data_IF_519637877923
#
_entry.id   IF_519637877923
#
_cell.length_a   1.000
_cell.length_b   1.000
_cell.length_c   1.000
_cell.angle_alpha   90.00
_cell.angle_beta   90.00
_cell.angle_gamma   90.00
#
_symmetry.space_group_name_H-M   'P 1'
#
loop_
_entity.id
_entity.type
_entity.pdbx_description
1 polymer ?
#
# COMPACT_ATOMS: atom_id res chain seq x y z
N UNK A 1 44.77 66.74 -54.60
CA UNK A 1 45.05 67.30 -53.05
C UNK A 1 43.38 67.53 -52.60
N UNK A 2 42.57 66.27 -52.76
CA UNK A 2 41.06 66.61 -52.54
C UNK A 2 41.04 66.23 -50.73
N UNK A 3 40.34 67.24 -50.36
CA UNK A 3 40.31 67.26 -48.87
C UNK A 3 38.57 66.39 -48.44
N UNK A 4 38.81 65.57 -48.12
CA UNK A 4 37.50 64.41 -48.00
C UNK A 4 36.63 65.06 -46.33
N UNK A 5 35.83 65.81 -46.33
CA UNK A 5 35.68 66.01 -45.05
C UNK A 5 34.54 64.79 -44.66
N UNK A 6 34.90 64.32 -43.33
CA UNK A 6 34.17 63.45 -42.77
C UNK A 6 32.55 63.89 -42.12
N UNK A 7 31.53 63.59 -42.58
CA UNK A 7 30.92 64.24 -41.75
C UNK A 7 30.83 63.35 -40.12
N UNK A 8 30.49 64.21 -39.32
CA UNK A 8 30.84 64.70 -37.83
C UNK A 8 29.08 63.55 -37.57
N UNK A 9 28.91 62.78 -37.58
CA UNK A 9 28.00 61.92 -36.54
C UNK A 9 27.29 62.12 -35.21
N UNK A 10 26.14 62.92 -35.18
CA UNK A 10 25.96 63.12 -33.90
C UNK A 10 25.95 61.92 -32.85
N UNK A 11 26.21 62.05 -32.08
CA UNK A 11 25.99 61.21 -30.87
C UNK A 11 24.83 61.30 -30.69
N UNK A 12 24.07 60.28 -30.32
CA UNK A 12 22.80 59.72 -30.04
C UNK A 12 22.59 59.88 -28.84
N UNK A 13 21.75 61.31 -28.64
CA UNK A 13 21.86 61.88 -27.20
C UNK A 13 21.15 60.68 -26.27
N UNK A 14 22.18 60.87 -25.14
CA UNK A 14 21.55 59.69 -24.43
C UNK A 14 20.27 60.29 -22.86
N UNK A 15 18.94 59.82 -23.68
CA UNK A 15 18.08 60.18 -23.16
C UNK A 15 17.98 59.22 -21.84
N UNK A 16 18.15 59.79 -20.46
CA UNK A 16 17.92 59.77 -19.75
C UNK A 16 17.00 58.72 -19.16
N UNK A 17 16.36 57.35 -18.91
CA UNK A 17 15.30 56.26 -18.09
C UNK A 17 14.42 57.61 -17.97
N UNK A 18 13.12 57.46 -18.23
CA UNK A 18 12.07 58.11 -18.12
C UNK A 18 11.40 57.43 -16.62
N UNK A 19 11.30 58.16 -15.81
CA UNK A 19 10.55 57.33 -14.15
C UNK A 19 9.38 56.15 -14.36
N UNK A 20 8.75 56.65 -15.80
CA UNK A 20 7.75 55.48 -16.29
C UNK A 20 8.18 54.08 -16.73
N UNK A 21 9.39 54.09 -17.37
CA UNK A 21 9.65 53.00 -17.78
C UNK A 21 10.92 52.42 -16.71
N UNK A 22 11.54 52.89 -16.03
CA UNK A 22 11.43 52.19 -14.59
C UNK A 22 10.64 51.36 -13.91
N UNK A 23 9.18 52.22 -13.51
CA UNK A 23 7.71 51.70 -13.33
C UNK A 23 7.28 50.44 -13.69
N UNK A 24 7.60 50.77 -15.09
CA UNK A 24 6.83 49.59 -15.98
C UNK A 24 7.84 48.49 -15.86
N UNK A 25 9.25 48.56 -16.01
CA UNK A 25 9.95 47.52 -16.00
C UNK A 25 9.84 46.38 -14.56
N UNK A 26 9.78 47.48 -13.02
CA UNK A 26 9.71 47.17 -12.20
C UNK A 26 8.08 46.16 -12.27
N UNK A 27 7.22 46.93 -12.77
CA UNK A 27 5.93 46.08 -12.60
C UNK A 27 5.85 44.66 -13.66
N UNK A 28 6.38 44.42 -14.29
CA UNK A 28 6.68 43.63 -15.42
C UNK A 28 7.39 42.49 -14.75
N UNK A 29 8.60 42.82 -14.07
CA UNK A 29 9.63 42.25 -13.15
C UNK A 29 8.73 41.52 -11.97
N UNK A 30 7.90 42.22 -11.25
CA UNK A 30 7.45 41.45 -10.00
C UNK A 30 6.16 40.92 -10.41
N UNK A 31 5.53 41.05 -11.70
CA UNK A 31 4.08 40.09 -12.01
C UNK A 31 5.01 38.41 -12.45
N UNK A 32 6.77 38.61 -12.72
CA UNK A 32 7.42 37.61 -13.32
C UNK A 32 7.50 36.99 -12.07
N UNK A 33 8.10 37.56 -11.09
CA UNK A 33 8.26 36.71 -9.80
C UNK A 33 7.09 35.86 -9.09
N UNK A 34 5.76 36.41 -9.23
CA UNK A 34 4.69 36.03 -8.96
C UNK A 34 4.48 34.86 -9.47
N UNK A 35 4.51 34.59 -11.03
CA UNK A 35 4.71 33.99 -11.66
C UNK A 35 5.46 32.45 -11.48
N UNK A 36 6.88 32.78 -11.41
CA UNK A 36 7.85 31.77 -10.95
C UNK A 36 7.91 31.12 -9.41
N UNK A 37 7.10 31.92 -8.26
CA UNK A 37 6.80 31.69 -6.80
C UNK A 37 5.55 30.45 -7.43
N UNK A 38 4.87 31.05 -8.17
CA UNK A 38 3.44 29.71 -7.94
C UNK A 38 3.53 28.46 -8.59
N UNK A 39 4.97 28.34 -9.56
CA UNK A 39 5.37 27.30 -9.70
C UNK A 39 6.30 26.05 -9.11
N UNK A 40 6.58 26.65 -7.88
CA UNK A 40 7.18 26.29 -6.44
C UNK A 40 6.29 25.03 -5.82
N UNK A 41 5.39 25.33 -5.55
CA UNK A 41 4.45 24.66 -4.32
C UNK A 41 4.07 23.31 -5.73
N UNK A 42 3.52 23.39 -6.94
CA UNK A 42 3.16 22.48 -7.85
C UNK A 42 4.34 21.45 -8.13
N UNK A 43 5.82 21.91 -8.00
CA UNK A 43 6.91 21.61 -8.33
C UNK A 43 7.38 20.23 -7.14
N UNK A 44 6.95 21.16 -6.05
CA UNK A 44 7.39 20.01 -4.81
C UNK A 44 6.04 18.70 -4.66
N UNK A 45 5.11 18.63 -5.20
CA UNK A 45 4.31 17.98 -5.26
C UNK A 45 4.42 16.94 -5.80
N UNK A 46 4.56 17.19 -6.73
CA UNK A 46 4.84 16.34 -8.09
C UNK A 46 6.08 15.60 -8.17
N UNK A 47 7.13 16.27 -7.32
CA UNK A 47 8.67 15.70 -6.75
C UNK A 47 8.28 14.46 -5.61
N UNK A 48 7.00 14.94 -4.87
CA UNK A 48 7.25 14.12 -3.52
C UNK A 48 6.41 12.82 -3.92
N UNK A 49 5.93 13.10 -4.87
CA UNK A 49 5.02 11.90 -5.88
C UNK A 49 5.41 10.70 -6.36
N UNK A 50 6.57 11.57 -7.33
CA UNK A 50 7.38 10.88 -7.94
C UNK A 50 8.33 9.97 -7.10
N UNK A 51 9.03 10.45 -6.13
CA UNK A 51 9.53 10.23 -5.15
C UNK A 51 8.81 9.26 -4.33
N UNK A 52 7.96 9.20 -4.06
CA UNK A 52 7.00 8.04 -3.35
C UNK A 52 6.66 6.84 -4.53
N UNK A 53 6.50 7.00 -5.53
CA UNK A 53 6.13 6.16 -6.59
C UNK A 53 7.23 5.26 -6.79
N UNK A 54 8.34 5.88 -6.98
CA UNK A 54 9.89 5.39 -7.22
C UNK A 54 10.55 4.32 -5.42
N UNK A 55 10.26 5.34 -4.58
CA UNK A 55 10.46 4.36 -3.33
C UNK A 55 9.14 3.38 -3.51
N UNK A 56 8.05 3.19 -3.57
CA UNK A 56 7.30 2.52 -4.00
C UNK A 56 7.31 1.10 -4.74
N UNK A 57 7.68 1.30 -5.93
CA UNK A 57 7.89 0.67 -6.74
C UNK A 57 9.47 -0.31 -6.36
N UNK A 58 10.16 0.45 -6.13
CA UNK A 58 11.43 -0.42 -5.52
C UNK A 58 11.55 -1.27 -4.24
N UNK A 59 10.64 -1.16 -3.51
CA UNK A 59 10.26 -1.85 -2.21
C UNK A 59 9.31 -2.70 -2.70
N UNK A 60 8.20 -3.12 -3.93
CA UNK A 60 7.60 -4.10 -4.55
C UNK A 60 8.79 -5.40 -5.40
N UNK A 61 9.80 -4.11 -6.42
CA UNK A 61 10.86 -5.34 -6.83
C UNK A 61 11.57 -5.84 -5.85
N UNK A 62 11.91 -5.34 -4.62
CA UNK A 62 12.52 -6.28 -3.77
C UNK A 62 12.24 -7.36 -2.57
N UNK A 63 10.80 -6.60 -2.53
CA UNK A 63 9.79 -7.74 -2.20
C UNK A 63 9.54 -9.20 -2.74
N UNK A 64 9.71 -8.70 -4.22
CA UNK A 64 9.11 -9.90 -5.29
C UNK A 64 10.59 -10.57 -5.17
N UNK A 65 11.89 -9.85 -5.71
CA UNK A 65 13.41 -11.00 -5.71
C UNK A 65 13.32 -11.81 -4.34
N UNK A 66 12.92 -11.09 -3.15
CA UNK A 66 13.15 -12.04 -2.17
C UNK A 66 12.28 -13.08 -1.86
N UNK A 67 11.20 -12.95 -2.14
CA UNK A 67 10.01 -14.34 -2.36
C UNK A 67 10.73 -14.94 -3.30
N UNK A 68 10.90 -14.41 -4.65
CA UNK A 68 12.13 -15.47 -4.94
C UNK A 68 13.40 -15.69 -5.05
N UNK A 69 14.52 -15.28 -4.47
CA UNK A 69 14.78 -15.42 -3.72
C UNK A 69 15.09 -16.63 -2.19
N UNK A 70 13.68 -16.75 -1.97
CA UNK A 70 13.34 -18.23 -1.33
C UNK A 70 12.77 -19.24 -2.30
N UNK A 71 13.18 -19.31 -3.61
CA UNK A 71 13.17 -20.03 -4.48
C UNK A 71 14.03 -21.78 -4.22
N UNK A 72 15.12 -21.17 -3.78
CA UNK A 72 16.34 -22.00 -3.22
C UNK A 72 16.13 -22.73 -2.31
N UNK A 73 14.75 -22.15 -1.04
CA UNK A 73 14.48 -23.23 0.15
C UNK A 73 13.66 -23.85 0.03
N UNK A 74 14.38 -25.25 0.07
CA UNK A 74 12.86 -26.36 0.60
C UNK A 74 11.81 -25.95 0.77
N UNK A 75 10.60 -25.52 0.56
CA UNK A 75 9.42 -25.23 1.34
C UNK A 75 8.76 -26.62 1.83
N UNK A 76 8.82 -27.45 2.93
CA UNK A 76 8.49 -28.86 2.56
C UNK A 76 7.02 -28.07 3.27
N UNK A 77 5.83 -27.98 2.70
CA UNK A 77 5.26 -27.47 3.07
C UNK A 77 4.03 -28.29 4.37
N UNK A 78 4.37 -29.58 4.43
CA UNK A 78 3.46 -30.55 5.36
C UNK A 78 3.86 -30.26 6.61
N UNK A 79 4.02 -29.54 6.79
CA UNK A 79 4.29 -28.93 8.06
C UNK A 79 4.86 -27.70 8.82
N UNK A 80 4.79 -26.85 7.88
CA UNK A 80 5.60 -25.65 8.16
C UNK A 80 5.38 -24.43 7.73
N UNK A 81 4.45 -24.25 7.04
CA UNK A 81 3.86 -23.09 5.99
C UNK A 81 2.79 -22.14 6.83
N UNK A 82 1.49 -22.82 7.11
CA UNK A 82 0.39 -22.77 7.74
C UNK A 82 0.38 -23.04 9.26
N UNK A 83 -0.24 -21.81 9.80
CA UNK A 83 -0.15 -22.40 11.78
C UNK A 83 -1.38 -23.18 11.60
N UNK A 84 -0.76 -23.86 12.87
CA UNK A 84 -2.43 -24.67 13.40
C UNK A 84 -2.85 -25.82 12.76
N UNK A 85 -3.70 -26.71 13.15
CA UNK A 85 -4.27 -28.19 12.45
C UNK A 85 -5.23 -27.96 11.68
N UNK A 86 -5.36 -26.49 10.64
CA UNK A 86 -6.57 -26.18 9.87
C UNK A 86 -6.26 -25.46 8.37
N UNK A 87 -4.91 -25.84 7.85
CA UNK A 87 -4.32 -26.21 6.96
C UNK A 87 -5.15 -27.03 6.06
N UNK A 88 -5.47 -26.56 5.41
CA UNK A 88 -6.32 -27.85 3.99
C UNK A 88 -6.32 -27.74 2.81
N UNK A 89 -5.76 -28.13 2.19
CA UNK A 89 -5.63 -28.14 0.56
C UNK A 89 -6.61 -27.83 -0.26
N UNK A 90 -6.96 -26.60 -0.05
CA UNK A 90 -8.67 -26.09 -0.40
C UNK A 90 -8.77 -25.11 -1.57
N UNK A 91 -7.47 -25.04 -1.90
CA UNK A 91 -7.45 -23.87 -2.87
C UNK A 91 -7.67 -22.38 -2.13
N UNK A 92 -7.69 -22.40 -0.64
CA UNK A 92 -7.84 -21.14 0.00
C UNK A 92 -6.34 -20.20 0.44
N UNK A 93 -6.78 -19.31 0.44
CA UNK A 93 -5.82 -17.85 0.75
C UNK A 93 -5.80 -18.03 2.30
N UNK A 94 -3.73 -18.42 2.48
CA UNK A 94 -3.75 -18.95 4.06
C UNK A 94 -2.57 -17.36 4.62
N UNK A 95 -2.83 -17.04 5.39
CA UNK A 95 -1.27 -16.86 6.26
C UNK A 95 -0.13 -17.15 6.32
N UNK A 96 1.57 -16.90 5.81
CA UNK A 96 2.23 -17.28 6.21
C UNK A 96 2.49 -17.73 7.65
N UNK A 97 3.06 -19.09 7.83
CA UNK A 97 4.08 -19.05 9.12
C UNK A 97 5.05 -18.33 9.35
N UNK A 98 4.87 -17.34 10.26
CA UNK A 98 5.78 -16.26 11.07
C UNK A 98 7.74 -16.66 10.89
N UNK A 99 7.21 -17.81 12.16
CA UNK A 99 8.69 -18.57 12.77
C UNK A 99 8.97 -19.52 10.97
N UNK A 100 8.48 -19.43 10.31
CA UNK A 100 8.90 -20.24 9.21
C UNK A 100 9.89 -19.12 8.20
N UNK A 101 8.96 -17.73 8.28
CA UNK A 101 9.63 -16.41 7.75
C UNK A 101 11.25 -16.15 8.29
N UNK A 102 10.89 -16.24 9.75
CA UNK A 102 12.29 -15.58 10.48
C UNK A 102 13.27 -16.63 10.77
N UNK A 103 13.09 -18.14 10.71
CA UNK A 103 13.89 -18.85 10.38
C UNK A 103 14.65 -19.67 9.02
N UNK A 104 14.23 -18.92 8.07
CA UNK A 104 14.31 -19.46 6.35
C UNK A 104 14.69 -17.74 5.76
N UNK A 105 14.44 -16.61 5.81
CA UNK A 105 14.45 -15.33 5.71
C UNK A 105 16.46 -15.14 6.20
N UNK A 106 17.79 -14.58 5.22
CA UNK A 106 18.44 -14.27 5.89
C UNK A 106 18.21 -12.41 6.78
N UNK A 107 19.21 -13.01 7.54
CA UNK A 107 19.24 -11.99 8.73
C UNK A 107 19.34 -10.10 7.91
N UNK A 108 19.88 -10.30 6.66
CA UNK A 108 19.86 -9.29 5.81
C UNK A 108 18.38 -8.71 4.88
N UNK A 109 17.76 -9.61 4.24
CA UNK A 109 16.74 -9.37 3.98
C UNK A 109 15.62 -8.26 4.89
N UNK A 110 16.30 -6.45 5.01
CA UNK A 110 15.65 -6.08 6.07
C UNK A 110 14.29 -5.49 6.06
N UNK A 111 13.15 -6.26 5.39
CA UNK A 111 12.11 -5.54 5.10
C UNK A 111 11.08 -6.30 5.07
N UNK A 112 10.98 -7.28 5.21
CA UNK A 112 9.88 -8.14 6.33
C UNK A 112 9.65 -7.47 7.89
N UNK A 113 8.54 -7.09 8.01
CA UNK A 113 8.73 -6.75 9.32
C UNK A 113 9.03 -8.43 10.21
N UNK A 114 10.38 -8.41 10.86
CA UNK A 114 11.11 -9.21 11.15
C UNK A 114 11.40 -8.70 13.12
N UNK A 115 11.51 -9.45 13.69
CA UNK A 115 11.98 -9.11 15.45
C UNK A 115 13.10 -7.95 15.49
N UNK A 116 13.24 -7.30 14.43
CA UNK A 116 14.34 -6.57 14.42
C UNK A 116 14.18 -5.01 15.11
N UNK A 117 15.81 -4.47 15.55
CA UNK A 117 15.03 -3.48 16.52
C UNK A 117 14.57 -2.13 16.23
N UNK A 118 14.32 -1.95 15.04
CA UNK A 118 14.53 -0.77 14.30
C UNK A 118 13.17 -0.81 13.16
N UNK A 119 12.01 -1.09 13.60
CA UNK A 119 10.43 -1.05 13.24
C UNK A 119 10.43 0.08 13.01
N UNK A 120 11.11 1.23 14.41
CA UNK A 120 10.17 2.58 14.32
C UNK A 120 10.76 3.37 13.77
N UNK A 121 11.55 2.80 12.74
CA UNK A 121 12.37 3.84 11.56
C UNK A 121 12.19 3.14 9.88
N UNK A 122 11.16 2.05 10.38
CA UNK A 122 10.78 1.54 9.14
C UNK A 122 9.91 1.79 8.41
N UNK A 123 9.67 2.36 7.07
CA UNK A 123 8.80 3.05 6.44
C UNK A 123 7.86 2.12 5.35
N UNK A 124 8.33 0.79 5.29
CA UNK A 124 7.56 0.29 4.23
C UNK A 124 7.84 -1.54 4.88
N UNK A 125 6.25 -1.93 4.70
CA UNK A 125 6.57 -3.51 5.01
C UNK A 125 5.95 -4.29 4.05
N UNK A 126 6.02 -5.66 4.42
CA UNK A 126 5.55 -6.16 3.63
C UNK A 126 4.74 -7.61 4.04
N UNK A 127 3.65 -8.06 4.03
CA UNK A 127 2.84 -9.38 4.55
C UNK A 127 2.50 -10.11 3.57
N UNK A 128 3.10 -11.36 3.90
CA UNK A 128 2.79 -12.31 2.65
C UNK A 128 1.46 -13.74 2.89
N UNK A 129 0.76 -13.38 1.93
CA UNK A 129 -0.11 -14.58 2.24
C UNK A 129 -0.02 -15.89 1.22
N UNK A 130 -0.67 -17.12 1.45
CA UNK A 130 -0.29 -18.14 0.26
C UNK A 130 -1.22 -18.64 -0.07
N UNK A 131 -1.67 -19.09 -1.49
CA UNK A 131 -2.59 -19.77 -1.93
C UNK A 131 -2.09 -21.06 -2.25
N UNK A 132 -2.82 -22.04 -1.77
CA UNK A 132 -2.53 -23.64 -2.35
C UNK A 132 -3.29 -23.34 -3.98
N UNK A 133 -2.72 -23.71 -5.14
CA UNK A 133 -3.65 -23.89 -6.56
C UNK A 133 -3.78 -25.66 -6.68
N UNK A 134 -4.01 -26.51 -5.93
CA UNK A 134 -4.37 -27.54 -5.21
C UNK A 134 -5.34 -27.10 -4.82
N UNK A 135 -6.63 -27.69 -5.61
CA UNK A 135 -8.32 -26.75 -5.22
C UNK A 135 -8.89 -28.55 -5.11
N UNK A 136 -8.31 -29.45 -4.90
CA UNK A 136 -8.63 -31.30 -5.07
C UNK A 136 -9.14 -31.74 -3.26
N UNK A 137 -8.78 -30.72 -2.57
CA UNK A 137 -9.33 -31.06 -1.24
C UNK A 137 -8.10 -32.20 -0.65
N UNK A 138 -7.78 -32.91 -1.21
CA UNK A 138 -6.96 -34.08 -1.15
C UNK A 138 -5.76 -34.74 -1.19
N UNK A 139 -4.92 -33.67 -2.24
CA UNK A 139 -3.54 -33.61 -2.40
C UNK A 139 -2.75 -32.78 -1.72
N UNK A 140 -2.10 -33.49 -0.56
CA UNK A 140 -0.58 -32.59 0.01
C UNK A 140 -0.13 -31.67 -0.63
N UNK A 141 0.10 -30.75 -0.39
CA UNK A 141 1.23 -29.81 -1.47
C UNK A 141 2.42 -30.22 -1.22
N UNK A 142 2.92 -31.03 -2.72
CA UNK A 142 4.19 -31.74 -2.84
C UNK A 142 5.27 -31.17 -3.30
N UNK A 143 4.55 -29.69 -4.05
CA UNK A 143 5.63 -28.83 -4.97
C UNK A 143 5.41 -27.33 -4.63
N UNK A 144 6.58 -26.73 -4.71
CA UNK A 144 6.51 -25.01 -4.54
C UNK A 144 5.65 -24.54 -5.84
N UNK A 145 5.40 -25.10 -7.24
CA UNK A 145 5.18 -24.83 -8.56
C UNK A 145 2.84 -24.88 -7.87
N UNK A 146 3.40 -25.75 -6.77
CA UNK A 146 1.77 -25.26 -6.27
C UNK A 146 0.78 -23.96 -5.50
N UNK A 147 2.00 -23.62 -5.33
CA UNK A 147 1.41 -22.12 -4.44
C UNK A 147 1.37 -21.04 -5.05
N UNK A 148 0.94 -19.96 -5.25
CA UNK A 148 0.27 -18.71 -4.98
C UNK A 148 0.18 -17.96 -3.70
N UNK A 149 1.79 -17.16 -4.13
CA UNK A 149 2.65 -16.06 -2.59
C UNK A 149 1.57 -14.55 -3.41
N UNK A 150 0.73 -13.95 -2.07
CA UNK A 150 -0.08 -12.62 -2.28
C UNK A 150 1.72 -11.97 -1.45
N UNK A 151 1.69 -10.53 -1.79
CA UNK A 151 1.82 -9.93 -1.30
C UNK A 151 1.80 -8.34 -0.25
N UNK A 152 0.77 -8.15 0.71
CA UNK A 152 0.35 -6.86 0.91
C UNK A 152 1.95 -5.91 1.20
N UNK A 153 1.97 -4.94 0.15
CA UNK A 153 3.30 -3.78 0.54
C UNK A 153 2.37 -2.34 1.02
N UNK A 154 3.20 -2.66 2.62
CA UNK A 154 2.39 -1.41 2.87
C UNK A 154 3.28 -0.23 3.95
N UNK A 155 2.82 1.00 3.17
CA UNK A 155 3.49 2.14 3.34
C UNK A 155 3.20 2.82 5.05
N UNK A 156 3.75 2.96 6.19
CA UNK A 156 3.79 3.24 7.41
C UNK A 156 2.90 4.42 7.47
N UNK A 157 2.04 5.20 8.05
CA UNK A 157 1.59 6.67 8.01
C UNK A 157 2.23 6.55 9.75
N UNK A 158 2.96 8.34 9.35
CA UNK A 158 4.05 8.41 10.08
C UNK A 158 3.59 8.59 11.57
N UNK A 159 1.91 8.92 11.85
CA UNK A 159 1.27 9.52 12.89
C UNK A 159 0.00 8.35 12.84
N UNK A 160 -0.28 7.38 12.44
CA UNK A 160 -1.02 6.57 12.58
C UNK A 160 -0.73 5.42 13.53
N UNK A 161 -1.83 4.98 14.50
CA UNK A 161 -1.98 3.82 15.33
C UNK A 161 -2.74 2.74 15.00
N UNK A 162 -2.18 1.22 14.81
CA UNK A 162 -2.81 0.44 14.67
C UNK A 162 -3.09 -0.81 15.77
N UNK A 163 -4.31 -1.19 16.01
CA UNK A 163 -4.43 -2.14 17.69
C UNK A 163 -3.71 -3.27 17.52
N UNK A 164 -3.59 -3.51 18.85
CA UNK A 164 -2.76 -4.46 19.51
C UNK A 164 -3.74 -5.47 20.28
N UNK A 165 -2.69 -7.15 20.59
CA UNK A 165 -1.69 -8.03 20.55
C UNK A 165 -2.63 -9.53 19.92
N UNK A 166 -1.42 -9.94 19.66
CA UNK A 166 -0.26 -10.34 20.08
C UNK A 166 0.93 -10.51 18.79
N UNK A 167 2.13 -10.08 18.85
CA UNK A 167 3.28 -10.18 18.31
C UNK A 167 4.10 -11.16 16.78
N UNK A 168 4.18 -9.97 15.77
CA UNK A 168 4.90 -10.25 14.74
C UNK A 168 4.31 -11.41 13.86
N UNK A 169 4.12 -10.70 11.98
CA UNK A 169 3.94 -11.53 11.46
C UNK A 169 2.54 -12.51 10.78
N UNK A 170 2.62 -13.20 9.92
CA UNK A 170 1.24 -13.62 9.64
C UNK A 170 0.53 -15.15 10.31
N UNK A 171 0.58 -15.16 11.84
CA UNK A 171 -0.20 -16.08 12.30
C UNK A 171 -1.64 -16.05 12.01
N UNK A 172 -2.22 -17.27 11.76
CA UNK A 172 -3.29 -17.94 11.44
C UNK A 172 -4.58 -17.44 12.68
N UNK A 173 -4.06 -17.03 14.20
CA UNK A 173 -5.33 -16.20 15.26
C UNK A 173 -4.84 -15.20 15.10
N UNK A 174 -5.06 -14.14 14.08
CA UNK A 174 -4.72 -12.70 13.53
C UNK A 174 -6.39 -13.19 12.66
N UNK A 175 -6.34 -14.11 12.25
CA UNK A 175 -7.86 -13.79 11.21
C UNK A 175 -8.82 -13.99 11.78
N UNK A 176 -8.95 -14.41 13.11
CA UNK A 176 -10.01 -14.79 13.75
C UNK A 176 -10.02 -14.06 15.32
N UNK A 177 -9.44 -13.44 15.45
CA UNK A 177 -9.16 -12.23 16.89
C UNK A 177 -10.30 -11.06 16.85
N UNK A 178 -10.99 -10.81 17.56
CA UNK A 178 -11.39 -9.41 17.90
C UNK A 178 -10.44 -7.85 18.22
N UNK A 179 -11.01 -6.46 17.42
CA UNK A 179 -10.13 -5.91 17.74
C UNK A 179 -10.46 -5.12 18.93
N UNK A 180 -9.48 -4.93 19.33
CA UNK A 180 -9.18 -4.95 20.63
C UNK A 180 -7.49 -3.81 20.96
N UNK A 181 -7.78 -2.70 21.81
CA UNK A 181 -7.21 -1.42 21.44
C UNK A 181 -5.62 -1.49 21.86
N UNK A 182 -4.57 -1.12 21.00
CA UNK A 182 -3.62 -1.24 21.75
C UNK A 182 -2.46 -0.51 21.25
N UNK A 183 -1.04 0.23 20.97
CA UNK A 183 -0.57 1.02 20.22
C UNK A 183 0.38 0.74 19.68
N UNK A 184 0.26 -0.27 18.51
CA UNK A 184 1.72 -0.42 17.53
C UNK A 184 1.37 0.62 16.23
N UNK A 185 2.35 1.25 15.90
CA UNK A 185 3.11 2.01 14.73
C UNK A 185 3.16 1.56 13.36
N UNK A 186 2.90 0.02 13.29
CA UNK A 186 3.13 -0.99 12.57
C UNK A 186 1.93 -1.34 11.28
N UNK A 187 2.11 -1.32 10.16
CA UNK A 187 0.72 -1.14 9.58
C UNK A 187 0.75 -2.92 9.76
N UNK A 188 -0.63 -3.76 9.29
CA UNK A 188 -0.90 -5.00 9.23
C UNK A 188 -2.39 -5.25 8.29
N UNK A 189 -2.40 -6.41 8.01
CA UNK A 189 -3.26 -7.26 7.15
C UNK A 189 -4.58 -7.91 8.26
N UNK A 190 -5.00 -7.86 7.71
CA UNK A 190 -6.07 -8.04 8.92
C UNK A 190 -7.79 -9.04 7.57
N UNK A 191 -7.87 -10.10 8.72
CA UNK A 191 -9.21 -11.12 7.67
C UNK A 191 -10.48 -10.84 8.40
N UNK A 192 -11.56 -10.65 7.93
CA UNK A 192 -12.80 -10.49 7.96
C UNK A 192 -14.04 -11.45 7.44
N UNK A 193 -14.95 -12.28 7.98
CA UNK A 193 -16.05 -12.78 7.17
C UNK A 193 -16.77 -11.56 6.50
N UNK A 194 -17.20 -12.35 4.97
CA UNK A 194 -18.15 -11.84 4.93
C UNK A 194 -19.52 -13.00 4.68
N UNK A 195 -20.80 -11.84 4.53
CA UNK A 195 -22.31 -13.02 5.25
C UNK A 195 -22.85 -12.77 4.18
N UNK A 196 -22.83 -11.89 2.73
CA UNK A 196 -23.38 -11.86 1.63
C UNK A 196 -22.69 -11.23 1.30
N UNK A 197 -22.94 -11.78 -0.70
CA UNK A 197 -22.38 -11.03 -1.57
C UNK A 197 -23.30 -11.21 -3.21
N UNK A 198 -23.26 -10.56 -3.61
CA UNK A 198 -24.21 -10.56 -5.05
C UNK A 198 -23.52 -9.41 -6.09
N UNK A 199 -22.40 -10.45 -6.92
CA UNK A 199 -21.61 -9.49 -8.59
C UNK A 199 -20.36 -9.17 -7.82
N UNK A 200 -20.55 -7.70 -7.62
CA UNK A 200 -19.47 -6.62 -7.35
C UNK A 200 -19.76 -6.18 -5.91
N UNK A 201 -20.58 -7.15 -5.12
CA UNK A 201 -21.19 -6.49 -3.52
C UNK A 201 -20.85 -7.22 -2.82
N UNK A 202 -19.87 -6.82 -1.47
CA UNK A 202 -19.71 -7.80 -0.23
C UNK A 202 -20.28 -7.02 0.57
N UNK A 203 -21.09 -7.85 1.41
CA UNK A 203 -21.83 -7.40 2.80
C UNK A 203 -21.06 -8.06 3.77
N UNK A 204 -20.37 -7.54 4.91
CA UNK A 204 -19.97 -7.97 6.42
C UNK A 204 -20.77 -8.71 7.00
N UNK A 205 -20.11 -9.20 7.48
CA UNK A 205 -20.76 -10.02 9.08
C UNK A 205 -20.84 -9.05 10.44
N UNK A 206 -19.77 -7.96 10.31
CA UNK A 206 -19.48 -6.94 11.37
C UNK A 206 -19.64 -5.81 11.04
N UNK A 207 -20.53 -4.84 11.41
CA UNK A 207 -21.56 -3.85 10.72
C UNK A 207 -20.71 -2.50 10.68
N UNK A 208 -19.96 -3.07 11.84
CA UNK A 208 -18.55 -0.99 12.19
C UNK A 208 -17.53 -1.39 11.00
N UNK A 209 -18.00 -0.97 9.89
CA UNK A 209 -16.78 -1.27 8.54
C UNK A 209 -16.28 0.10 8.61
N UNK A 210 -17.02 1.05 9.27
CA UNK A 210 -17.01 2.82 8.86
C UNK A 210 -17.43 3.45 10.31
N UNK A 211 -16.56 3.03 11.06
CA UNK A 211 -16.44 3.47 12.29
C UNK A 211 -18.33 4.19 13.42
N UNK A 212 -19.15 3.48 14.32
CA UNK A 212 -19.83 3.22 15.29
C UNK A 212 -19.75 3.07 16.21
N UNK A 213 -18.47 2.67 17.00
CA UNK A 213 -17.73 2.48 17.86
C UNK A 213 -16.43 2.03 18.10
N UNK A 214 -15.29 2.07 18.86
CA UNK A 214 -14.36 1.68 19.08
C UNK A 214 -12.95 0.44 18.16
N UNK A 215 -14.18 0.18 16.99
CA UNK A 215 -13.40 -0.08 15.86
C UNK A 215 -12.87 0.50 14.40
N UNK A 216 -11.51 0.48 13.85
CA UNK A 216 -11.35 0.65 13.21
C UNK A 216 -11.77 1.35 11.79
N UNK A 217 -12.10 2.26 11.08
CA UNK A 217 -12.40 2.14 9.26
C UNK A 217 -11.06 0.98 8.85
N UNK A 218 -12.13 0.25 8.27
CA UNK A 218 -11.49 -1.31 7.76
C UNK A 218 -11.28 -1.23 6.45
N UNK A 219 -11.39 0.03 5.18
CA UNK A 219 -11.21 -0.05 3.91
C UNK A 219 -11.48 0.71 3.42
N UNK A 220 -10.70 1.70 3.03
CA UNK A 220 -10.98 2.98 2.12
C UNK A 220 -11.08 2.79 0.09
N UNK A 221 -11.97 3.47 -0.31
CA UNK A 221 -12.27 3.68 -1.87
C UNK A 221 -10.96 3.91 -2.27
N UNK A 222 -10.87 2.74 -2.98
CA UNK A 222 -9.15 2.58 -4.39
C UNK A 222 -8.24 1.51 -3.53
N UNK A 223 -8.70 0.65 -2.63
CA UNK A 223 -7.92 -0.32 -1.48
C UNK A 223 -8.25 -1.81 -1.82
N UNK A 224 -7.27 -2.45 -2.36
CA UNK A 224 -7.07 -3.54 -2.95
C UNK A 224 -7.14 -3.83 -1.76
N UNK A 225 -8.08 -5.46 -1.68
CA UNK A 225 -8.61 -6.40 -1.26
C UNK A 225 -7.88 -8.26 -1.57
N UNK A 226 -7.82 -8.67 -1.04
CA UNK A 226 -7.63 -10.26 -1.48
C UNK A 226 -8.53 -10.84 -0.59
N UNK A 227 -9.61 -11.74 -1.98
CA UNK A 227 -10.72 -12.52 -0.97
C UNK A 227 -9.81 -13.92 -1.33
N UNK A 228 -10.58 -14.90 -0.31
CA UNK A 228 -10.32 -16.35 0.59
C UNK A 228 -10.07 -17.43 -0.93
N UNK A 229 -10.87 -16.40 -2.46
CA UNK A 229 -10.06 -17.55 -3.25
C UNK A 229 -9.09 -17.25 -4.31
N UNK A 230 -8.39 -16.16 -3.52
CA UNK A 230 -6.84 -15.63 -4.06
C UNK A 230 -7.24 -14.71 -5.18
N UNK A 231 -8.70 -13.98 -5.18
CA UNK A 231 -8.88 -13.12 -6.28
C UNK A 231 -8.78 -11.36 -5.77
N UNK A 232 -8.39 -10.65 -6.22
CA UNK A 232 -7.86 -9.21 -5.87
C UNK A 232 -9.21 -8.50 -6.84
N UNK A 233 -9.44 -7.63 -5.52
CA UNK A 233 -10.44 -6.79 -5.66
C UNK A 233 -10.08 -5.44 -5.57
N UNK A 234 -11.12 -4.26 -6.04
CA UNK A 234 -10.19 -2.72 -5.92
C UNK A 234 -11.78 -2.49 -4.97
N UNK A 235 -11.65 -1.67 -4.18
CA UNK A 235 -12.65 -0.84 -3.74
C UNK A 235 -13.43 0.21 -4.17
N UNK A 236 -14.75 0.09 -5.09
CA UNK A 236 -14.80 1.32 -5.57
C UNK A 236 -15.96 2.41 -4.79
N UNK A 237 -16.77 1.34 -3.82
CA UNK A 237 -17.64 2.44 -3.05
C UNK A 237 -17.98 1.59 -1.92
N UNK A 238 -18.77 2.60 -0.79
CA UNK A 238 -19.00 1.66 0.42
C UNK A 238 -20.35 2.29 0.36
N UNK A 239 -21.35 1.50 0.68
CA UNK A 239 -22.76 1.56 1.45
C UNK A 239 -22.92 1.56 3.04
N UNK A 240 -22.88 2.36 3.88
CA UNK A 240 -22.96 2.64 5.43
C UNK A 240 -24.20 1.75 6.02
N UNK A 241 -25.25 2.30 5.35
CA UNK A 241 -26.60 1.41 6.01
C UNK A 241 -26.83 0.11 6.33
N UNK A 242 -26.09 -0.45 4.73
CA UNK A 242 -26.07 -1.81 4.45
C UNK A 242 -25.10 -2.54 5.00
N UNK A 243 -23.67 -1.86 5.31
CA UNK A 243 -22.39 -2.81 5.60
C UNK A 243 -22.23 -3.04 4.42
N UNK A 244 -22.08 -2.53 3.54
CA UNK A 244 -21.70 -2.90 2.15
C UNK A 244 -20.57 -2.23 1.00
N UNK A 245 -19.75 -2.95 0.82
CA UNK A 245 -18.89 -2.65 -0.39
C UNK A 245 -19.01 -2.68 -1.72
N UNK A 246 -19.17 -1.96 -2.59
CA UNK A 246 -18.64 -2.18 -3.74
C UNK A 246 -17.38 -2.64 -4.75
N UNK A 247 -17.30 -3.44 -5.45
CA UNK A 247 -16.08 -3.70 -5.82
C UNK A 247 -15.64 -3.81 -7.42
N UNK A 248 -14.24 -3.88 -8.08
CA UNK A 248 -14.50 -4.27 -9.07
C UNK A 248 -14.36 -5.69 -9.41
N UNK A 249 -14.94 -5.89 -10.97
CA UNK A 249 -15.25 -7.33 -11.30
C UNK A 249 -16.22 -7.87 -11.60
N UNK A 250 -16.43 -9.50 -11.23
CA UNK A 250 -17.34 -10.13 -10.93
C UNK A 250 -16.69 -10.83 -9.95
N UNK A 251 -17.52 -11.40 -9.11
CA UNK A 251 -17.36 -12.16 -7.32
C UNK A 251 -17.17 -13.50 -8.61
N UNK A 252 -17.08 -14.17 -8.68
CA UNK A 252 -16.71 -16.43 -8.84
C UNK A 252 -16.83 -16.54 -7.73
N UNK A 253 -18.27 -17.26 -7.65
CA UNK A 253 -18.16 -17.67 -6.10
C UNK A 253 -17.53 -19.12 -6.70
N UNK A 254 -16.71 -19.62 -7.47
CA UNK A 254 -16.13 -21.12 -8.18
C UNK A 254 -14.80 -20.83 -8.02
N UNK A 255 -14.20 -21.70 -7.33
CA UNK A 255 -14.22 -23.08 -6.43
C UNK A 255 -14.66 -23.29 -5.67
N UNK A 256 -14.94 -22.42 -4.81
CA UNK A 256 -15.46 -21.91 -3.16
C UNK A 256 -15.98 -20.77 -2.71
N UNK A 257 -16.96 -20.85 -1.75
CA UNK A 257 -17.69 -19.88 -1.30
C UNK A 257 -16.90 -19.08 -0.73
N UNK A 258 -17.81 -17.25 -1.01
CA UNK A 258 -16.67 -15.88 -0.47
C UNK A 258 -16.54 -16.04 1.14
N UNK A 259 -16.19 -16.58 1.33
CA UNK A 259 -16.01 -16.23 2.92
C UNK A 259 -15.68 -15.34 3.74
N UNK A 260 -14.12 -14.99 3.43
CA UNK A 260 -12.76 -14.00 3.68
C UNK A 260 -12.53 -13.04 2.74
N UNK A 261 -12.37 -12.00 3.48
CA UNK A 261 -11.60 -10.86 2.55
C UNK A 261 -10.12 -10.96 3.36
N UNK A 262 -9.10 -10.47 2.74
CA UNK A 262 -7.53 -9.90 3.39
C UNK A 262 -7.74 -8.56 2.54
N UNK A 263 -7.36 -7.54 3.98
CA UNK A 263 -7.57 -5.97 4.08
C UNK A 263 -6.49 -5.50 4.74
N UNK A 264 -5.94 -4.77 4.47
CA UNK A 264 -4.74 -3.71 5.57
C UNK A 264 -5.67 -2.72 5.94
N UNK A 265 -5.78 -2.33 7.15
CA UNK A 265 -6.38 -0.91 7.45
C UNK A 265 -5.64 0.51 7.46
N UNK A 266 -6.46 1.70 7.50
CA UNK A 266 -5.40 3.03 7.65
C UNK A 266 -5.01 3.14 8.49
N UNK A 267 -4.81 2.34 9.97
CA UNK A 267 -5.37 2.49 11.00
C UNK A 267 -6.00 4.24 11.73
N UNK A 268 -5.37 4.79 13.38
CA UNK A 268 -5.96 5.80 13.58
C UNK A 268 -5.08 6.66 13.94
N UNK A 269 -5.36 8.04 13.91
CA UNK A 269 -4.85 9.16 14.32
C UNK A 269 -4.37 9.01 15.80
N UNK A 270 -3.85 10.03 16.40
CA UNK A 270 -3.77 10.27 17.69
C UNK A 270 -5.01 10.15 18.66
N UNK A 271 -5.97 10.81 18.26
CA UNK A 271 -7.53 11.15 18.21
C UNK A 271 -8.15 9.94 18.45
N UNK A 272 -7.49 8.85 18.17
CA UNK A 272 -8.39 6.87 17.75
C UNK A 272 -9.11 7.37 16.92
N UNK A 273 -9.58 8.81 15.90
CA UNK A 273 -10.20 8.96 15.13
C UNK A 273 -9.27 8.28 13.51
N UNK A 274 -10.23 7.44 12.63
CA UNK A 274 -9.38 7.24 11.73
C UNK A 274 -8.37 7.99 10.91
N UNK A 275 -7.58 7.52 10.71
CA UNK A 275 -6.09 8.44 10.20
C UNK A 275 -6.92 8.73 8.08
N UNK A 276 -7.23 10.59 8.44
CA UNK A 276 -7.53 10.45 7.15
C UNK A 276 -6.87 10.53 5.93
N UNK A 277 -5.86 9.52 5.64
CA UNK A 277 -5.16 9.98 4.61
C UNK A 277 -4.97 8.31 3.96
N UNK A 278 -5.57 7.67 3.61
CA UNK A 278 -5.40 6.51 2.29
C UNK A 278 -5.11 5.48 3.08
N UNK A 279 -5.02 4.41 2.27
CA UNK A 279 -5.04 2.91 2.36
C UNK A 279 -3.83 3.14 2.93
N UNK A 280 -2.66 2.45 3.53
CA UNK A 280 -1.30 1.34 4.00
C UNK A 280 -1.45 0.30 2.84
N UNK A 281 -1.90 0.05 2.04
CA UNK A 281 -1.63 -0.53 0.98
C UNK A 281 -1.52 0.17 -0.13
N UNK A 282 0.46 0.36 -0.67
CA UNK A 282 0.69 0.61 -1.72
C UNK A 282 -0.03 -0.41 -3.02
N UNK A 283 0.56 -1.81 -2.95
CA UNK A 283 0.17 -2.96 -3.70
C UNK A 283 -0.05 -4.55 -3.28
N UNK A 284 -0.56 -5.15 -3.89
CA UNK A 284 -0.81 -6.47 -3.76
C UNK A 284 -0.11 -6.96 -4.91
N UNK A 285 0.93 -7.87 -4.90
CA UNK A 285 1.72 -8.36 -5.66
C UNK A 285 0.72 -9.63 -5.91
N UNK A 286 0.79 -10.34 -6.99
CA UNK A 286 0.61 -11.91 -7.00
C UNK A 286 2.14 -12.63 -7.61
N UNK A 287 2.70 -13.53 -6.62
CA UNK A 287 4.30 -14.26 -7.26
C UNK A 287 3.83 -15.91 -6.99
N UNK A 288 3.56 -15.92 -8.72
CA UNK A 288 3.33 -17.27 -9.04
C UNK A 288 4.60 -18.48 -9.37
N UNK A 289 4.71 -19.35 -8.81
CA UNK A 289 5.61 -20.46 -8.99
C UNK A 289 5.09 -21.22 -10.14
#
# INVERSE_FOLDING_TARGET
MTMTCIPHTNSPNRHGFTLLEVLLSLGIFALGFVFIASIFPVAALLQKEASDTVSNARVTRNATAIMKSLDDIDLNPAGGLASGSSYRSNGQVYPFLTSWLDNNLPTNMRSFPSFLLDYENTTHYWVPLFRDKNDDGNSFVTSRSDFTVYLFVLKRQIQSRYPYPPLFATSPEYANSPVVLSNELVPKVYKTAVSAYDQKRMKFTIPDFNGTGDTPEQIDIGDKILDNNGTVHEVLSYNLSDNMITVTGIINESPDLLLYIWFASPGVNDDGNPATHGSPTIDLITVTY
#
